data_IF_956438653119
#
_entry.id   IF_956438653119
#
_cell.length_a   1.000
_cell.length_b   1.000
_cell.length_c   1.000
_cell.angle_alpha   90.00
_cell.angle_beta   90.00
_cell.angle_gamma   90.00
#
_symmetry.space_group_name_H-M   'P 1'
#
loop_
_entity.id
_entity.type
_entity.pdbx_description
1 polymer ?
#
# COMPACT_ATOMS: atom_id res chain seq x y z
N UNK A 1 -59.29 -7.42 -28.93
CA UNK A 1 -58.10 -7.73 -29.49
C UNK A 1 -56.58 -7.17 -29.41
N UNK A 2 -55.80 -7.33 -28.87
CA UNK A 2 -54.51 -6.88 -29.23
C UNK A 2 -53.43 -7.09 -27.87
N UNK A 3 -52.77 -8.29 -27.83
CA UNK A 3 -51.58 -8.72 -27.28
C UNK A 3 -50.45 -8.17 -27.86
N UNK A 4 -49.39 -6.86 -26.85
CA UNK A 4 -48.69 -6.61 -26.99
C UNK A 4 -48.01 -7.91 -26.29
N UNK A 5 -46.66 -8.61 -26.65
CA UNK A 5 -45.87 -9.08 -25.98
C UNK A 5 -44.51 -8.62 -25.50
N UNK A 6 -44.90 -8.56 -24.59
CA UNK A 6 -42.91 -7.91 -23.57
C UNK A 6 -42.27 -9.03 -23.89
N UNK A 7 -41.07 -8.78 -24.53
CA UNK A 7 -40.34 -9.82 -24.47
C UNK A 7 -38.53 -9.16 -24.36
N UNK A 8 -38.46 -7.41 -23.32
CA UNK A 8 -37.31 -7.42 -23.50
C UNK A 8 -36.60 -7.37 -22.09
N UNK A 9 -37.09 -8.19 -20.97
CA UNK A 9 -36.33 -8.59 -19.84
C UNK A 9 -35.45 -9.55 -19.33
N UNK A 10 -35.35 -10.48 -19.84
CA UNK A 10 -34.25 -11.34 -20.10
C UNK A 10 -33.08 -11.27 -19.98
N UNK A 11 -32.79 -10.26 -21.32
CA UNK A 11 -31.27 -10.39 -21.43
C UNK A 11 -30.59 -8.88 -20.37
N UNK A 12 -31.47 -8.48 -19.61
CA UNK A 12 -30.67 -7.26 -18.73
C UNK A 12 -29.83 -8.20 -17.45
N UNK A 13 -30.93 -8.88 -17.07
CA UNK A 13 -30.60 -9.83 -16.09
C UNK A 13 -29.32 -11.10 -15.66
N UNK A 14 -29.11 -11.28 -17.35
CA UNK A 14 -27.87 -12.48 -17.16
C UNK A 14 -27.00 -11.92 -17.56
N UNK A 15 -26.90 -10.07 -17.97
CA UNK A 15 -25.21 -10.03 -17.52
C UNK A 15 -24.86 -9.27 -16.76
N UNK A 16 -25.88 -8.98 -15.70
CA UNK A 16 -25.49 -8.89 -14.28
C UNK A 16 -25.00 -10.15 -13.45
N UNK A 17 -25.53 -11.04 -13.50
CA UNK A 17 -25.11 -11.85 -13.43
C UNK A 17 -23.83 -13.03 -13.55
N UNK A 18 -23.23 -12.84 -15.26
CA UNK A 18 -21.99 -12.76 -15.51
C UNK A 18 -21.23 -11.99 -15.27
N UNK A 19 -21.28 -10.96 -15.03
CA UNK A 19 -20.37 -9.79 -14.48
C UNK A 19 -20.11 -10.01 -13.32
N UNK A 20 -21.02 -10.31 -12.22
CA UNK A 20 -20.71 -10.41 -10.81
C UNK A 20 -19.88 -12.16 -10.35
N UNK A 21 -20.45 -13.24 -11.42
CA UNK A 21 -19.46 -14.24 -11.66
C UNK A 21 -18.35 -13.95 -12.30
N UNK A 22 -18.08 -13.48 -12.98
CA UNK A 22 -16.48 -12.88 -13.91
C UNK A 22 -16.01 -12.34 -12.21
N UNK A 23 -16.45 -11.35 -11.67
CA UNK A 23 -15.68 -10.32 -10.70
C UNK A 23 -14.92 -11.32 -9.73
N UNK A 24 -16.40 -12.48 -9.33
CA UNK A 24 -15.58 -13.23 -7.97
C UNK A 24 -14.66 -14.39 -8.48
N UNK A 25 -14.88 -15.11 -9.37
CA UNK A 25 -13.68 -15.80 -10.30
C UNK A 25 -12.25 -15.09 -10.23
N UNK A 26 -12.20 -14.02 -10.68
CA UNK A 26 -11.00 -12.90 -10.84
C UNK A 26 -10.49 -12.28 -9.42
N UNK A 27 -11.43 -12.50 -8.26
CA UNK A 27 -11.18 -12.13 -6.80
C UNK A 27 -10.46 -13.47 -6.19
N UNK A 28 -11.02 -14.82 -6.67
CA UNK A 28 -10.78 -15.91 -6.62
C UNK A 28 -9.62 -16.26 -7.18
N UNK A 29 -8.84 -16.09 -8.46
CA UNK A 29 -7.60 -16.24 -9.29
C UNK A 29 -6.59 -15.11 -7.93
N UNK A 30 -7.12 -13.58 -7.77
CA UNK A 30 -5.88 -12.79 -7.11
C UNK A 30 -5.70 -13.78 -6.00
N UNK A 31 -6.99 -14.30 -4.94
CA UNK A 31 -6.54 -15.01 -3.86
C UNK A 31 -5.58 -16.09 -3.99
N UNK A 32 -6.02 -16.80 -4.83
CA UNK A 32 -5.73 -18.00 -4.93
C UNK A 32 -3.61 -17.73 -5.34
N UNK A 33 -3.19 -16.62 -6.19
CA UNK A 33 -1.86 -15.82 -6.29
C UNK A 33 -1.16 -15.45 -5.10
N UNK A 34 -2.06 -14.91 -4.36
CA UNK A 34 -1.12 -14.61 -3.15
C UNK A 34 -1.08 -15.40 -2.23
N UNK A 35 -1.93 -16.98 -2.87
CA UNK A 35 -1.54 -18.06 -1.48
C UNK A 35 -0.56 -18.81 -1.62
N UNK A 36 0.03 -19.17 -3.20
CA UNK A 36 1.10 -19.68 -3.57
C UNK A 36 2.31 -19.36 -3.50
N UNK A 37 2.54 -18.07 -3.18
CA UNK A 37 4.11 -17.70 -2.66
C UNK A 37 5.00 -18.52 -1.93
N UNK A 38 5.70 -19.53 -2.77
CA UNK A 38 7.21 -20.28 -1.96
C UNK A 38 7.88 -19.10 -1.38
N UNK A 39 7.99 -19.28 0.23
CA UNK A 39 8.99 -17.98 0.70
C UNK A 39 10.04 -18.25 0.89
N UNK A 40 11.33 -17.33 0.52
CA UNK A 40 12.10 -17.78 0.72
C UNK A 40 12.18 -16.61 1.85
N UNK A 41 13.53 -16.83 3.02
CA UNK A 41 13.79 -16.30 4.06
C UNK A 41 14.48 -15.22 3.52
N UNK A 42 13.70 -13.89 4.29
CA UNK A 42 14.55 -12.79 4.59
C UNK A 42 16.02 -12.77 4.78
N UNK A 43 17.21 -12.52 4.43
CA UNK A 43 18.34 -12.12 4.85
C UNK A 43 18.79 -11.31 6.02
N UNK A 44 18.13 -10.28 6.35
CA UNK A 44 18.26 -9.08 6.90
C UNK A 44 17.04 -8.68 8.36
N UNK A 45 17.37 -8.78 9.67
CA UNK A 45 16.73 -8.62 10.66
C UNK A 45 16.00 -6.86 10.30
N UNK A 46 17.17 -5.77 10.40
CA UNK A 46 16.81 -4.51 10.61
C UNK A 46 16.85 -3.77 9.17
N UNK A 47 16.33 -2.68 8.91
CA UNK A 47 16.89 -1.77 7.87
C UNK A 47 16.12 -0.60 8.18
N UNK A 48 17.24 0.55 7.93
CA UNK A 48 16.98 1.85 7.49
C UNK A 48 16.89 2.43 6.54
N UNK A 49 16.28 3.65 6.20
CA UNK A 49 16.24 4.21 4.69
C UNK A 49 15.81 5.60 4.32
N UNK A 50 15.83 6.20 3.30
CA UNK A 50 15.42 6.79 2.60
C UNK A 50 13.94 6.73 1.47
N UNK A 51 13.11 7.47 1.92
CA UNK A 51 12.15 7.54 0.97
C UNK A 51 11.75 8.74 0.18
N UNK A 52 11.21 8.83 -1.08
CA UNK A 52 11.25 9.86 -2.39
C UNK A 52 10.09 9.52 -2.86
N UNK A 53 9.01 10.37 -2.82
CA UNK A 53 7.76 10.76 -3.81
C UNK A 53 7.02 11.64 -3.06
N UNK A 54 5.47 11.33 -3.08
CA UNK A 54 4.69 11.83 -2.21
C UNK A 54 4.87 11.89 -0.71
N UNK A 55 5.11 11.08 0.05
CA UNK A 55 5.68 10.78 1.64
C UNK A 55 6.72 10.58 1.15
N UNK A 56 7.97 11.17 1.43
CA UNK A 56 9.31 11.91 1.45
C UNK A 56 9.60 11.82 2.87
N UNK A 57 10.53 10.84 3.24
CA UNK A 57 11.56 11.32 4.78
C UNK A 57 12.29 9.90 4.74
N UNK A 58 12.32 9.28 5.99
CA UNK A 58 13.09 8.12 6.48
C UNK A 58 11.93 7.23 7.04
N UNK A 59 12.60 5.60 6.87
CA UNK A 59 11.77 4.62 7.51
C UNK A 59 12.97 3.81 8.38
N UNK A 60 12.25 3.40 9.29
CA UNK A 60 12.84 1.88 9.42
C UNK A 60 12.27 0.94 10.03
N UNK A 61 12.49 -0.38 9.48
CA UNK A 61 12.04 -1.76 9.26
C UNK A 61 12.66 -2.63 10.08
N UNK A 62 11.80 -3.15 10.89
CA UNK A 62 12.17 -4.54 11.87
C UNK A 62 11.72 -5.49 11.37
N UNK A 63 11.98 -6.77 11.53
CA UNK A 63 11.63 -7.86 10.92
C UNK A 63 11.32 -8.72 12.39
N UNK A 64 9.76 -9.08 12.48
CA UNK A 64 9.52 -9.83 13.61
C UNK A 64 9.21 -11.06 13.39
N UNK A 65 9.14 -11.64 11.91
CA UNK A 65 9.47 -12.76 11.39
C UNK A 65 10.17 -13.28 10.39
N UNK A 66 10.25 -14.36 9.74
CA UNK A 66 10.85 -14.17 8.05
C UNK A 66 10.13 -13.42 7.36
N UNK A 67 8.92 -13.36 7.64
CA UNK A 67 7.86 -12.75 6.46
C UNK A 67 7.35 -11.61 7.30
N UNK A 68 7.12 -10.90 8.28
CA UNK A 68 6.73 -9.79 8.64
C UNK A 68 7.24 -9.34 9.28
N UNK A 69 6.88 -7.92 9.34
CA UNK A 69 7.92 -6.36 9.53
C UNK A 69 6.81 -5.19 10.10
N UNK A 70 7.56 -4.66 11.10
CA UNK A 70 7.11 -3.30 11.20
C UNK A 70 7.91 -2.52 10.92
N UNK A 71 7.17 -1.47 10.21
CA UNK A 71 7.77 0.11 9.24
C UNK A 71 7.23 1.00 10.09
N UNK A 72 8.62 1.91 10.60
CA UNK A 72 8.26 3.04 11.36
C UNK A 72 8.98 4.04 10.34
N UNK A 73 7.70 4.76 9.58
CA UNK A 73 8.22 5.92 8.73
C UNK A 73 7.80 7.76 9.54
N UNK A 74 8.74 8.25 9.15
CA UNK A 74 8.87 9.70 9.38
C UNK A 74 8.46 10.21 8.29
N UNK A 75 7.80 11.07 7.49
CA UNK A 75 7.69 11.47 6.27
C UNK A 75 7.84 13.44 6.85
N UNK A 76 8.58 13.83 5.77
CA UNK A 76 8.73 15.49 6.02
C UNK A 76 8.27 16.18 4.79
N UNK A 77 7.21 17.26 4.64
CA UNK A 77 6.85 17.58 3.40
C UNK A 77 6.79 18.82 3.74
N UNK A 78 7.14 20.20 3.17
CA UNK A 78 6.61 21.50 3.69
C UNK A 78 6.16 21.62 4.74
N UNK A 79 6.55 22.11 6.21
CA UNK A 79 5.89 22.44 7.14
C UNK A 79 5.04 21.43 6.99
N UNK A 80 4.90 20.21 7.28
CA UNK A 80 4.62 18.91 7.76
C UNK A 80 5.25 18.21 8.06
N UNK A 81 5.13 17.28 9.06
CA UNK A 81 5.64 15.80 9.31
C UNK A 81 4.06 14.89 10.00
N UNK A 82 4.36 13.84 9.14
CA UNK A 82 3.59 12.66 9.43
C UNK A 82 4.67 11.50 9.54
N UNK A 83 3.84 10.85 10.75
CA UNK A 83 4.54 9.67 11.66
C UNK A 83 3.77 8.69 11.46
N UNK A 84 3.94 7.57 11.07
CA UNK A 84 3.54 6.24 10.29
C UNK A 84 4.32 5.06 10.77
N UNK A 85 3.15 4.35 11.05
CA UNK A 85 3.55 2.57 11.86
C UNK A 85 3.21 1.59 10.62
N UNK A 86 3.39 0.90 10.15
CA UNK A 86 2.91 -0.09 9.31
C UNK A 86 3.46 -1.51 9.57
N UNK A 87 2.35 -2.39 9.62
CA UNK A 87 2.76 -3.91 9.27
C UNK A 87 2.53 -4.01 8.33
N UNK A 88 3.76 -4.92 7.51
CA UNK A 88 3.80 -5.84 6.38
C UNK A 88 4.64 -6.77 6.35
N UNK A 89 3.87 -7.30 5.25
CA UNK A 89 3.86 -8.69 4.87
C UNK A 89 4.88 -9.11 3.73
N UNK A 90 5.68 -9.56 3.58
CA UNK A 90 6.61 -9.99 2.34
C UNK A 90 6.50 -11.40 2.22
N UNK A 91 7.13 -11.24 0.72
CA UNK A 91 6.47 -12.81 0.13
C UNK A 91 7.84 -12.56 -1.23
N UNK A 92 8.39 -13.45 -1.06
CA UNK A 92 9.20 -14.08 -2.70
C UNK A 92 8.48 -13.49 -4.13
N UNK A 93 9.20 -12.76 -4.82
CA UNK A 93 8.37 -12.03 -5.95
C UNK A 93 9.19 -13.24 -7.60
N UNK A 94 8.90 -13.44 -8.62
CA UNK A 94 9.24 -13.88 -9.79
C UNK A 94 10.67 -14.77 -9.69
N UNK A 95 10.76 -15.67 -8.72
CA UNK A 95 11.74 -16.38 -8.42
C UNK A 95 12.87 -15.89 -8.38
N UNK A 96 13.28 -14.75 -8.35
CA UNK A 96 14.45 -13.82 -8.31
C UNK A 96 14.98 -13.87 -7.13
N UNK A 97 15.95 -14.74 -6.84
CA UNK A 97 16.74 -14.13 -5.28
C UNK A 97 17.00 -12.72 -4.78
N UNK A 98 16.38 -12.52 -4.01
CA UNK A 98 16.79 -10.79 -3.22
C UNK A 98 15.64 -10.26 -3.86
N UNK A 99 14.54 -10.74 -4.63
CA UNK A 99 13.56 -9.83 -4.79
C UNK A 99 11.89 -10.26 -3.98
N UNK A 100 11.48 -9.27 -3.53
CA UNK A 100 10.13 -9.19 -2.36
C UNK A 100 9.65 -8.67 -2.93
N UNK A 101 8.17 -9.06 -3.00
CA UNK A 101 7.09 -7.52 -2.75
C UNK A 101 6.71 -7.85 -1.39
N UNK A 102 6.32 -6.68 -0.97
CA UNK A 102 4.91 -6.73 0.13
C UNK A 102 4.04 -5.91 0.27
N UNK A 103 3.40 -6.05 1.12
CA UNK A 103 1.64 -5.59 1.12
C UNK A 103 1.95 -5.71 3.05
N UNK A 104 0.50 -4.63 3.19
CA UNK A 104 0.14 -4.58 4.69
C UNK A 104 -0.08 -3.05 4.68
N UNK A 105 -0.58 -2.58 5.81
CA UNK A 105 -0.84 -1.35 6.55
C UNK A 105 -0.95 -1.18 8.13
N UNK A 106 -1.23 -0.08 8.11
CA UNK A 106 -1.11 0.80 9.93
C UNK A 106 -1.86 1.72 9.48
N UNK A 107 -1.61 2.60 10.79
CA UNK A 107 -1.88 4.42 10.69
C UNK A 107 -1.02 5.41 10.45
N UNK A 108 -1.22 6.64 10.49
CA UNK A 108 -0.46 7.96 10.94
C UNK A 108 -0.64 8.95 11.53
N UNK A 109 -0.18 9.55 11.81
CA UNK A 109 -1.06 10.96 12.62
C UNK A 109 0.50 11.99 11.77
N UNK A 110 -0.74 12.98 11.16
CA UNK A 110 0.02 14.09 10.48
C UNK A 110 -0.14 15.70 10.98
N UNK A 111 1.26 16.28 11.08
CA UNK A 111 0.91 17.49 11.54
C UNK A 111 1.21 18.25 10.22
N UNK A 112 -0.01 19.28 10.03
CA UNK A 112 0.32 20.17 8.93
C UNK A 112 0.29 21.76 9.07
N UNK A 113 0.64 22.93 8.59
CA UNK A 113 0.55 24.01 8.93
C UNK A 113 -0.13 24.66 7.66
N UNK A 114 -1.10 24.99 7.26
CA UNK A 114 -2.12 25.36 7.18
C UNK A 114 -2.49 25.28 5.43
N UNK A 115 -1.24 24.58 4.85
CA UNK A 115 -1.83 24.77 3.09
C UNK A 115 -1.16 23.49 2.75
N UNK A 116 -0.59 22.47 2.94
CA UNK A 116 0.33 21.75 2.45
C UNK A 116 -0.22 19.94 2.73
N UNK A 117 -1.31 19.96 2.64
CA UNK A 117 -2.06 18.74 3.06
C UNK A 117 -2.19 17.99 1.17
N UNK A 118 -2.23 16.72 0.86
CA UNK A 118 -1.98 16.75 -0.82
C UNK A 118 -2.79 16.57 -0.89
N UNK A 119 -4.21 16.55 -0.39
CA UNK A 119 -5.38 16.22 -1.14
C UNK A 119 -6.27 17.66 -0.79
N UNK A 120 -6.31 18.53 0.23
CA UNK A 120 -7.04 19.58 0.84
C UNK A 120 -6.15 21.25 1.36
N UNK A 121 -6.61 21.68 1.53
CA UNK A 121 -6.30 23.27 1.98
C UNK A 121 -7.24 23.90 2.76
N UNK A 122 -6.63 23.94 4.44
CA UNK A 122 -7.78 24.24 5.33
C UNK A 122 -6.06 25.66 6.05
N UNK A 123 -6.87 26.87 6.27
CA UNK A 123 -5.81 27.65 7.21
C UNK A 123 -5.95 26.89 8.39
N UNK A 124 -4.78 27.55 8.98
CA UNK A 124 -3.94 27.26 10.54
C UNK A 124 -3.05 25.71 10.62
N UNK A 125 -3.08 25.46 11.67
CA UNK A 125 -1.92 24.16 12.06
C UNK A 125 -3.27 23.04 11.94
N UNK A 126 -2.99 21.76 11.36
CA UNK A 126 -4.13 20.98 11.65
C UNK A 126 -3.74 19.41 12.01
N UNK A 127 -4.42 18.76 12.56
CA UNK A 127 -3.68 17.25 13.10
C UNK A 127 -4.68 16.71 12.36
N UNK A 128 -3.59 15.15 11.43
CA UNK A 128 -4.57 14.34 10.81
C UNK A 128 -4.12 13.11 11.20
N UNK A 129 -5.40 12.38 11.40
CA UNK A 129 -5.53 10.91 11.90
C UNK A 129 -5.95 10.44 10.59
N UNK A 130 -5.36 8.95 10.05
CA UNK A 130 -5.73 8.18 8.95
C UNK A 130 -5.57 6.92 8.87
N UNK A 131 -5.70 6.50 8.37
CA UNK A 131 -4.81 4.49 7.98
C UNK A 131 -4.28 4.60 6.45
N UNK A 132 -3.58 3.72 6.69
CA UNK A 132 -3.26 3.59 5.24
C UNK A 132 -2.41 2.55 5.26
N UNK A 133 -2.51 1.99 3.62
CA UNK A 133 -1.94 0.62 3.02
C UNK A 133 -0.54 0.85 2.43
N UNK A 134 -0.04 -0.71 2.17
CA UNK A 134 1.08 -0.39 1.70
C UNK A 134 1.43 -1.50 0.83
N UNK A 135 1.59 -1.47 -0.52
CA UNK A 135 2.18 -2.21 -1.78
C UNK A 135 3.33 -1.80 -2.20
N UNK A 136 4.42 -2.84 -2.23
CA UNK A 136 5.42 -2.90 -2.80
C UNK A 136 6.60 -3.82 -3.19
N UNK A 137 7.72 -3.28 -3.58
CA UNK A 137 8.03 -4.44 -4.63
C UNK A 137 10.10 -3.73 -3.95
N UNK A 138 10.79 -4.51 -3.35
CA UNK A 138 11.63 -4.42 -3.21
C UNK A 138 12.97 -5.57 -3.13
N UNK A 139 13.91 -5.35 -4.00
CA UNK A 139 14.92 -5.84 -4.41
C UNK A 139 16.75 -5.73 -3.28
N UNK A 140 16.51 -6.74 -2.64
CA UNK A 140 17.75 -6.83 -2.05
C UNK A 140 19.47 -6.91 -2.94
N UNK A 141 20.38 -6.28 -2.83
CA UNK A 141 21.35 -6.28 -3.17
C UNK A 141 22.18 -7.46 -2.59
N UNK A 142 23.16 -8.41 -3.08
CA UNK A 142 23.42 -9.44 -2.28
C UNK A 142 24.96 -9.13 -2.32
N UNK A 143 25.54 -8.40 -3.12
CA UNK A 143 27.27 -8.09 -2.87
C UNK A 143 27.19 -6.80 -1.44
N UNK A 144 26.24 -5.90 -1.67
CA UNK A 144 26.02 -5.24 -0.72
C UNK A 144 25.16 -4.69 0.23
N UNK A 145 24.71 -4.43 1.58
CA UNK A 145 23.84 -4.27 2.67
C UNK A 145 22.96 -3.10 1.84
N UNK A 146 22.60 -3.41 0.67
CA UNK A 146 21.23 -2.50 0.29
C UNK A 146 20.10 -2.64 -0.42
N UNK A 147 18.90 -2.55 0.35
CA UNK A 147 17.98 -2.26 -0.67
C UNK A 147 17.12 -1.21 -1.46
N UNK A 148 16.70 -1.49 -2.15
CA UNK A 148 16.16 -0.73 -3.63
C UNK A 148 14.73 -1.25 -3.44
N UNK A 149 13.91 -0.46 -3.61
CA UNK A 149 12.25 -0.72 -3.82
C UNK A 149 11.03 0.41 -3.99
N UNK A 150 10.05 -0.15 -4.52
CA UNK A 150 9.13 1.13 -4.98
C UNK A 150 7.63 0.63 -4.47
N UNK A 151 6.90 1.48 -3.87
CA UNK A 151 6.05 1.17 -3.08
C UNK A 151 5.25 2.14 -3.14
N UNK A 152 3.49 1.66 -3.25
CA UNK A 152 2.21 2.17 -3.52
C UNK A 152 1.69 2.27 -2.37
N UNK A 153 1.12 3.46 -1.41
CA UNK A 153 0.68 3.92 -0.64
C UNK A 153 -0.84 4.34 -0.74
N UNK A 154 -1.99 3.80 -0.98
CA UNK A 154 -3.44 4.24 -0.21
C UNK A 154 -3.41 4.82 0.79
N UNK A 155 -3.82 5.69 1.31
CA UNK A 155 -4.30 6.45 2.61
C UNK A 155 -6.06 7.33 2.45
N UNK A 156 -5.82 6.95 3.73
CA UNK A 156 -7.24 7.64 4.05
C UNK A 156 -7.38 8.52 5.13
N UNK A 157 -7.76 9.87 5.27
CA UNK A 157 -7.71 9.92 6.50
C UNK A 157 -8.69 10.38 7.12
N UNK A 158 -8.87 9.90 8.78
CA UNK A 158 -10.45 9.78 8.85
C UNK A 158 -10.48 11.14 9.82
N UNK A 159 -9.42 11.87 10.43
CA UNK A 159 -9.96 13.23 11.31
C UNK A 159 -9.12 14.09 10.46
N UNK A 160 -9.19 15.68 10.66
CA UNK A 160 -10.19 16.14 10.49
C UNK A 160 -12.00 15.78 10.34
N UNK A 161 -11.30 15.21 8.97
CA UNK A 161 -12.08 15.17 7.40
C UNK A 161 -11.99 14.26 6.61
N UNK A 162 -12.83 13.10 6.34
CA UNK A 162 -12.07 12.04 5.44
C UNK A 162 -11.99 12.26 3.89
N UNK A 163 -10.96 12.01 3.71
CA UNK A 163 -10.30 11.89 2.24
C UNK A 163 -9.31 11.04 2.22
N UNK A 164 -9.15 10.63 0.85
CA UNK A 164 -8.36 9.70 0.36
C UNK A 164 -7.42 10.18 -0.70
N UNK A 165 -6.35 9.73 -0.06
CA UNK A 165 -4.68 10.16 -1.34
C UNK A 165 -4.53 9.15 -1.76
N UNK A 166 -3.40 9.09 -2.44
CA UNK A 166 -2.40 8.06 -3.26
C UNK A 166 -1.10 8.63 -3.11
N UNK A 167 -0.08 7.66 -2.60
CA UNK A 167 1.33 7.83 -2.47
C UNK A 167 1.87 6.89 -3.42
N UNK A 168 3.25 7.32 -3.87
CA UNK A 168 4.27 6.18 -5.05
C UNK A 168 5.63 7.10 -4.22
N UNK A 169 6.04 6.03 -3.99
CA UNK A 169 7.79 6.23 -3.28
C UNK A 169 8.48 5.37 -3.70
N UNK A 170 9.96 5.69 -4.04
CA UNK A 170 10.97 5.08 -4.66
C UNK A 170 11.86 4.89 -3.17
N UNK A 171 12.31 3.68 -2.52
CA UNK A 171 13.01 3.72 -1.22
C UNK A 171 14.20 3.04 -0.87
N UNK A 172 15.04 3.80 -1.07
CA UNK A 172 16.57 2.97 -0.24
C UNK A 172 16.60 3.20 0.68
N UNK A 173 17.05 1.71 1.30
CA UNK A 173 17.41 1.09 2.51
C UNK A 173 18.94 0.42 2.49
N UNK A 174 19.41 1.04 3.77
CA UNK A 174 20.74 0.14 4.48
C UNK A 174 20.28 -1.08 5.26
N UNK A 175 20.45 -1.98 4.92
CA UNK A 175 19.67 -3.20 6.11
C UNK A 175 21.30 -3.92 6.57
N UNK A 176 20.87 -4.89 8.12
CA UNK A 176 21.56 -4.51 8.79
C UNK A 176 20.87 -6.06 9.80
#
# INVERSE_FOLDING_TARGET
>A
MNQTCNSADGTVNGRKVFRASFNKMILLAILTFFATQTSQAQYYDNAIGIRAGVASGISFKHFISNFDAIDLMASFHHQSLQLGVLYQRHAGAFDIQGMNWYYGGGGFIGFYDGRFHPSWRAEGRHTVLGVMGVLGLEYKIDEIPVSIGIDFTPAIDIAPILNTWFGYNVVLRYVF
#
